data_IF_312785347645
#
_entry.id   IF_312785347645
#
_cell.length_a   1.000
_cell.length_b   1.000
_cell.length_c   1.000
_cell.angle_alpha   90.00
_cell.angle_beta   90.00
_cell.angle_gamma   90.00
#
_symmetry.space_group_name_H-M   'P 1'
#
loop_
_entity.id
_entity.type
_entity.pdbx_description
1 polymer ?
#
# COMPACT_ATOMS: atom_id res chain seq x y z
N UNK A 1 5.67 -96.43 -23.67
CA UNK A 1 7.09 -94.87 -23.74
C UNK A 1 5.90 -93.97 -23.79
N UNK A 2 5.82 -93.49 -22.25
CA UNK A 2 4.91 -92.00 -22.22
C UNK A 2 6.31 -90.67 -22.00
N UNK A 3 5.94 -90.30 -22.61
CA UNK A 3 6.47 -88.47 -23.52
C UNK A 3 6.25 -87.91 -22.29
N UNK A 4 7.51 -87.33 -21.13
CA UNK A 4 7.46 -86.25 -20.27
C UNK A 4 7.24 -84.78 -21.77
N UNK A 5 5.71 -83.58 -21.52
CA UNK A 5 5.50 -82.71 -21.75
C UNK A 5 6.20 -81.89 -20.66
N UNK A 6 7.56 -81.09 -20.71
CA UNK A 6 7.84 -80.03 -20.37
C UNK A 6 6.95 -79.26 -21.08
N UNK A 7 6.53 -78.22 -19.87
CA UNK A 7 5.43 -76.90 -20.33
C UNK A 7 6.36 -76.08 -20.81
N UNK A 8 6.09 -75.10 -21.93
CA UNK A 8 7.01 -74.02 -21.99
C UNK A 8 7.38 -72.95 -20.90
N UNK A 9 8.30 -72.40 -20.51
CA UNK A 9 8.69 -71.98 -19.43
C UNK A 9 8.29 -70.39 -19.67
N UNK A 10 8.50 -70.16 -21.05
CA UNK A 10 7.71 -68.70 -21.41
C UNK A 10 6.49 -68.25 -21.00
N UNK A 11 5.81 -69.02 -21.49
CA UNK A 11 4.62 -68.49 -21.36
C UNK A 11 3.62 -67.83 -20.55
N UNK A 12 4.29 -68.28 -19.29
CA UNK A 12 3.46 -68.20 -17.92
C UNK A 12 3.80 -66.20 -17.73
N UNK A 13 5.20 -66.16 -17.93
CA UNK A 13 5.69 -64.76 -17.63
C UNK A 13 5.45 -63.75 -18.24
N UNK A 14 5.57 -63.96 -19.82
CA UNK A 14 4.71 -63.14 -20.90
C UNK A 14 3.25 -62.20 -20.52
N UNK A 15 2.45 -63.23 -19.35
CA UNK A 15 0.96 -62.83 -19.24
C UNK A 15 1.09 -62.24 -17.92
N UNK A 16 2.21 -62.60 -16.83
CA UNK A 16 2.50 -61.64 -15.95
C UNK A 16 2.68 -60.32 -16.26
N UNK A 17 4.16 -59.90 -17.12
CA UNK A 17 4.49 -58.57 -17.61
C UNK A 17 2.95 -57.85 -18.21
N UNK A 18 2.03 -58.82 -19.09
CA UNK A 18 1.25 -57.92 -19.59
C UNK A 18 0.15 -57.29 -18.88
N UNK A 19 -0.17 -58.40 -17.32
CA UNK A 19 -0.76 -57.71 -16.33
C UNK A 19 -0.13 -56.38 -15.37
N UNK A 20 0.99 -56.39 -15.32
CA UNK A 20 1.58 -55.43 -14.72
C UNK A 20 1.65 -54.26 -15.82
N UNK A 21 1.77 -54.26 -16.73
CA UNK A 21 1.85 -52.98 -17.76
C UNK A 21 0.63 -52.20 -17.70
N UNK A 22 -0.44 -53.55 -17.83
CA UNK A 22 -1.68 -52.93 -18.03
C UNK A 22 -1.93 -52.37 -16.77
N UNK A 23 -1.76 -52.81 -15.45
CA UNK A 23 -1.98 -52.07 -14.30
C UNK A 23 -1.08 -50.88 -13.95
N UNK A 24 0.13 -50.55 -14.55
CA UNK A 24 1.09 -49.31 -14.44
C UNK A 24 0.16 -48.27 -15.68
N UNK A 25 0.01 -48.70 -16.85
CA UNK A 25 -0.99 -48.07 -17.97
C UNK A 25 -2.20 -47.10 -17.12
N UNK A 26 -2.92 -48.24 -16.37
CA UNK A 26 -3.97 -47.61 -15.44
C UNK A 26 -3.79 -46.56 -14.58
N UNK A 27 -2.79 -46.66 -13.57
CA UNK A 27 -2.35 -45.89 -12.39
C UNK A 27 -1.59 -44.60 -12.90
N UNK A 28 -1.28 -44.71 -14.26
CA UNK A 28 -0.79 -43.70 -15.27
C UNK A 28 -1.83 -42.95 -15.41
N UNK A 29 -2.83 -43.14 -15.75
CA UNK A 29 -3.91 -42.70 -16.35
C UNK A 29 -4.72 -41.73 -15.17
N UNK A 30 -4.39 -42.85 -13.96
CA UNK A 30 -5.56 -41.83 -12.69
C UNK A 30 -4.55 -41.06 -12.16
N UNK A 31 -3.60 -40.84 -12.41
CA UNK A 31 -2.45 -40.15 -11.94
C UNK A 31 -2.50 -38.94 -12.92
N UNK A 32 -3.09 -38.95 -14.22
CA UNK A 32 -2.87 -37.88 -15.16
C UNK A 32 -4.11 -37.33 -15.10
N UNK A 33 -5.05 -38.32 -14.74
CA UNK A 33 -6.33 -37.62 -14.53
C UNK A 33 -6.85 -36.26 -12.94
N UNK A 34 -5.76 -36.89 -12.00
CA UNK A 34 -5.91 -36.26 -10.77
C UNK A 34 -5.05 -35.28 -10.68
N UNK A 35 -3.84 -35.26 -11.51
CA UNK A 35 -3.03 -33.84 -12.23
C UNK A 35 -3.38 -32.76 -12.67
N UNK A 36 -4.74 -33.61 -13.67
CA UNK A 36 -5.43 -32.03 -14.41
C UNK A 36 -6.71 -31.66 -13.28
N UNK A 37 -7.26 -32.47 -12.36
CA UNK A 37 -7.88 -31.67 -11.65
C UNK A 37 -6.98 -30.77 -10.48
N UNK A 38 -6.34 -31.06 -10.11
CA UNK A 38 -5.04 -30.16 -9.31
C UNK A 38 -4.80 -29.01 -10.30
N UNK A 39 -4.55 -29.07 -11.49
CA UNK A 39 -4.09 -27.90 -12.01
C UNK A 39 -5.04 -26.80 -12.39
N UNK A 40 -6.38 -27.36 -12.84
CA UNK A 40 -7.64 -26.94 -12.52
C UNK A 40 -8.11 -26.36 -11.37
N UNK A 41 -7.67 -26.71 -10.44
CA UNK A 41 -7.78 -26.35 -8.94
C UNK A 41 -6.81 -25.34 -8.83
N UNK A 42 -5.48 -25.48 -9.17
CA UNK A 42 -4.38 -24.46 -8.95
C UNK A 42 -5.18 -23.04 -9.53
N UNK A 43 -5.28 -23.60 -11.08
CA UNK A 43 -5.56 -22.25 -11.72
C UNK A 43 -6.71 -21.17 -11.15
N UNK A 44 -7.82 -22.27 -10.35
CA UNK A 44 -8.69 -21.63 -9.93
C UNK A 44 -8.86 -20.70 -8.92
N UNK A 45 -8.03 -21.39 -7.87
CA UNK A 45 -7.30 -20.71 -6.71
C UNK A 45 -6.47 -19.64 -7.04
N UNK A 46 -5.14 -19.81 -7.64
CA UNK A 46 -4.98 -18.71 -7.99
C UNK A 46 -5.49 -17.01 -8.63
N UNK A 47 -6.18 -17.32 -9.47
CA UNK A 47 -7.39 -16.04 -10.03
C UNK A 47 -7.86 -15.84 -9.00
N UNK A 48 -8.65 -16.56 -7.80
CA UNK A 48 -9.18 -16.28 -6.52
C UNK A 48 -8.60 -15.50 -5.54
N UNK A 49 -7.28 -16.12 -5.69
CA UNK A 49 -6.10 -14.95 -4.70
C UNK A 49 -5.85 -13.68 -5.41
N UNK A 50 -5.83 -13.72 -6.56
CA UNK A 50 -5.57 -11.97 -7.12
C UNK A 50 -6.91 -10.93 -6.68
N UNK A 51 -8.07 -12.18 -7.11
CA UNK A 51 -9.57 -11.44 -6.56
C UNK A 51 -9.34 -10.58 -5.44
N UNK A 52 -8.85 -11.46 -4.96
CA UNK A 52 -8.74 -11.29 -3.74
C UNK A 52 -7.65 -9.95 -2.99
N UNK A 53 -6.81 -9.84 -3.51
CA UNK A 53 -5.71 -9.15 -3.09
C UNK A 53 -5.59 -7.80 -3.72
N UNK A 54 -6.24 -7.99 -4.76
CA UNK A 54 -6.45 -6.37 -5.74
C UNK A 54 -8.16 -5.87 -4.91
N UNK A 55 -9.11 -6.66 -4.21
CA UNK A 55 -9.89 -5.84 -3.33
C UNK A 55 -9.67 -5.75 -2.04
N UNK A 56 -8.77 -6.35 -1.23
CA UNK A 56 -8.02 -5.93 -0.35
C UNK A 56 -7.00 -4.53 -0.54
N UNK A 57 -6.41 -4.37 -1.75
CA UNK A 57 -5.82 -3.29 -2.14
C UNK A 57 -6.68 -2.27 -2.21
N UNK A 58 -7.94 -1.98 -2.44
CA UNK A 58 -8.99 -1.64 -2.95
C UNK A 58 -9.77 -1.11 -1.37
N UNK A 59 -9.53 -1.82 -1.16
CA UNK A 59 -10.10 -1.47 0.35
C UNK A 59 -9.38 -0.57 1.17
N UNK A 60 -8.30 -1.13 1.78
CA UNK A 60 -7.18 -0.13 2.22
C UNK A 60 -7.25 0.93 1.73
N UNK A 61 -7.00 1.24 0.06
CA UNK A 61 -6.65 2.46 -0.31
C UNK A 61 -8.20 3.26 -0.24
N UNK A 62 -9.20 2.94 0.01
CA UNK A 62 -10.73 3.75 0.26
C UNK A 62 -10.75 3.80 1.66
N UNK A 63 -10.21 2.98 2.63
CA UNK A 63 -10.09 3.94 4.90
C UNK A 63 -8.62 4.12 4.67
N UNK A 64 -8.05 4.67 3.61
CA UNK A 64 -6.45 5.66 3.59
C UNK A 64 -6.83 6.66 3.11
N UNK A 65 -8.23 6.82 2.51
CA UNK A 65 -8.70 8.63 1.75
C UNK A 65 -9.19 9.24 2.52
N UNK A 66 -9.55 8.48 3.71
CA UNK A 66 -10.40 9.76 4.54
C UNK A 66 -8.98 10.17 5.78
N UNK A 67 -7.66 9.81 5.59
CA UNK A 67 -6.63 9.93 6.29
C UNK A 67 -6.12 11.34 5.83
N UNK A 68 -5.39 12.07 6.52
CA UNK A 68 -4.67 13.39 6.27
C UNK A 68 -3.56 13.93 6.67
N UNK A 69 -2.23 13.70 6.18
CA UNK A 69 -0.97 14.00 7.11
C UNK A 69 -0.48 14.92 6.76
N UNK A 70 -0.21 15.39 8.36
CA UNK A 70 0.08 16.89 8.84
C UNK A 70 1.77 16.55 9.16
N UNK A 71 2.58 17.54 8.50
CA UNK A 71 4.32 17.19 8.40
C UNK A 71 4.66 18.94 8.69
N UNK A 72 5.68 18.94 9.97
CA UNK A 72 6.27 19.71 10.03
C UNK A 72 5.77 20.01 11.55
N UNK A 73 5.14 19.89 12.48
CA UNK A 73 4.61 19.99 13.74
C UNK A 73 5.40 19.82 14.22
N UNK A 74 6.75 20.46 15.26
CA UNK A 74 7.47 19.84 16.58
C UNK A 74 6.73 18.77 17.00
N UNK A 75 7.75 18.29 17.26
CA UNK A 75 7.61 17.44 18.33
C UNK A 75 7.21 17.80 20.03
N UNK A 76 6.75 17.48 20.95
CA UNK A 76 6.45 17.15 22.54
C UNK A 76 5.04 18.40 22.51
N UNK A 77 4.73 19.16 21.22
CA UNK A 77 3.73 20.42 22.20
C UNK A 77 2.65 20.10 21.59
N UNK A 78 2.00 18.63 21.84
CA UNK A 78 0.41 18.19 21.39
C UNK A 78 0.32 18.07 22.72
N UNK A 79 0.57 18.04 24.18
CA UNK A 79 0.44 17.31 25.00
C UNK A 79 0.17 15.77 24.99
N UNK A 80 -0.79 15.36 26.32
CA UNK A 80 -1.70 13.59 26.38
C UNK A 80 -2.68 13.54 25.30
N UNK A 81 -3.23 14.40 24.98
CA UNK A 81 -4.51 14.60 23.96
C UNK A 81 -4.18 14.52 22.39
N UNK A 82 -3.38 14.10 21.31
CA UNK A 82 -3.03 14.55 20.35
C UNK A 82 -4.11 14.99 19.12
N UNK A 83 -5.41 13.55 19.90
CA UNK A 83 -6.62 14.52 18.87
C UNK A 83 -7.22 16.01 19.14
N UNK A 84 -7.46 16.37 20.34
CA UNK A 84 -7.83 17.77 20.66
C UNK A 84 -6.83 18.67 20.18
N UNK A 85 -5.47 18.79 20.39
CA UNK A 85 -4.22 19.55 19.78
C UNK A 85 -4.49 19.76 18.01
N UNK A 86 -4.97 18.96 17.20
CA UNK A 86 -5.25 19.24 16.18
C UNK A 86 -6.32 19.65 15.76
N UNK A 87 -7.56 19.76 16.81
CA UNK A 87 -8.74 19.97 16.53
C UNK A 87 -8.79 21.61 16.45
N UNK A 88 -7.94 21.95 17.46
CA UNK A 88 -7.41 23.36 18.22
C UNK A 88 -6.28 23.87 16.79
N UNK A 89 -5.50 23.19 16.41
CA UNK A 89 -5.28 22.94 15.12
C UNK A 89 -4.95 24.15 13.51
N UNK A 90 -6.64 22.89 14.03
CA UNK A 90 -7.44 23.77 12.64
C UNK A 90 -8.54 24.19 13.09
N UNK A 91 -8.39 25.53 13.96
CA UNK A 91 -9.51 26.36 14.64
C UNK A 91 -11.00 25.60 15.01
N UNK A 92 -11.14 24.79 15.51
CA UNK A 92 -12.19 23.95 15.75
C UNK A 92 -13.38 23.71 14.35
N UNK A 93 -12.81 23.42 13.49
CA UNK A 93 -13.68 23.63 11.96
C UNK A 93 -14.24 22.19 11.74
N UNK A 94 -13.70 21.23 13.03
CA UNK A 94 -13.90 19.96 12.41
C UNK A 94 -13.98 18.73 13.41
N UNK A 95 -15.31 17.87 13.20
CA UNK A 95 -14.93 16.70 13.97
C UNK A 95 -13.71 15.35 13.50
N UNK A 96 -12.62 15.54 14.19
CA UNK A 96 -11.40 14.14 13.75
C UNK A 96 -12.24 13.21 14.53
N UNK A 97 -12.00 11.77 13.50
CA UNK A 97 -12.33 10.62 14.71
C UNK A 97 -11.03 10.21 15.19
N UNK A 98 -10.10 10.41 14.79
CA UNK A 98 -8.65 10.13 15.50
C UNK A 98 -7.48 11.25 14.73
N UNK A 99 -6.55 11.83 15.64
CA UNK A 99 -5.03 12.28 15.59
C UNK A 99 -3.72 11.41 16.30
N UNK A 100 -2.89 10.86 15.77
CA UNK A 100 -1.86 10.32 16.00
C UNK A 100 -0.85 10.49 15.17
N UNK A 101 0.46 10.85 15.97
CA UNK A 101 1.89 10.40 15.40
C UNK A 101 2.00 9.05 14.74
N UNK A 102 3.33 8.83 13.58
CA UNK A 102 3.51 7.74 13.21
C UNK A 102 4.18 7.19 13.73
N UNK A 103 3.85 5.75 13.99
CA UNK A 103 4.87 4.74 15.03
C UNK A 103 6.09 4.42 14.89
N UNK A 104 6.49 5.81 14.56
CA UNK A 104 8.16 5.35 14.29
C UNK A 104 8.82 5.49 15.18
N UNK A 105 10.26 5.46 15.60
CA UNK A 105 10.86 6.03 16.93
C UNK A 105 11.23 7.35 16.56
N UNK A 106 11.35 7.87 17.77
CA UNK A 106 11.34 9.43 18.00
C UNK A 106 12.25 9.72 17.05
N UNK A 107 12.45 10.44 16.22
CA UNK A 107 13.47 11.48 15.48
C UNK A 107 14.74 12.07 16.51
N UNK A 108 15.81 12.16 16.51
CA UNK A 108 16.58 12.63 17.27
C UNK A 108 16.84 14.14 17.23
N UNK A 109 17.77 15.22 18.32
CA UNK A 109 17.36 16.44 17.80
C UNK A 109 18.42 16.50 16.39
N UNK A 110 17.42 17.81 15.56
CA UNK A 110 17.90 17.90 14.22
C UNK A 110 17.45 17.01 13.24
N UNK A 111 16.63 16.05 13.70
CA UNK A 111 15.65 15.21 12.36
C UNK A 111 14.06 15.97 12.52
N UNK A 112 13.74 15.20 11.57
CA UNK A 112 12.44 15.80 10.76
C UNK A 112 11.82 15.24 11.53
N UNK A 113 10.53 16.20 12.20
CA UNK A 113 9.40 15.76 13.34
C UNK A 113 8.78 14.10 12.51
N UNK A 114 7.88 13.42 13.18
CA UNK A 114 7.48 12.60 12.85
C UNK A 114 5.68 13.09 12.25
N UNK A 115 5.36 13.00 11.29
CA UNK A 115 4.12 12.86 10.74
C UNK A 115 2.87 12.91 11.83
N UNK A 116 1.98 13.74 11.46
CA UNK A 116 0.46 13.49 11.83
C UNK A 116 -0.37 12.70 11.17
N UNK A 117 -0.81 11.57 11.65
CA UNK A 117 -1.78 11.02 10.93
C UNK A 117 -3.12 11.36 11.15
N UNK A 118 -4.22 11.83 10.81
CA UNK A 118 -5.44 12.18 10.93
C UNK A 118 -6.72 12.02 10.14
N UNK A 119 -7.69 10.90 10.84
CA UNK A 119 -8.84 10.26 10.03
C UNK A 119 -9.97 11.58 10.36
N UNK A 120 -10.16 11.95 9.45
CA UNK A 120 -11.56 12.95 9.45
C UNK A 120 -13.08 11.79 9.45
N UNK A 121 -13.75 12.31 9.31
CA UNK A 121 -14.66 11.08 9.55
C UNK A 121 -15.92 11.37 7.92
N UNK A 122 -15.64 12.50 7.25
CA UNK A 122 -16.50 12.82 6.22
C UNK A 122 -15.43 13.06 5.38
N UNK A 123 -15.45 12.37 3.94
CA UNK A 123 -14.44 12.65 2.79
C UNK A 123 -15.06 13.75 2.06
N UNK A 124 -15.92 14.30 2.25
CA UNK A 124 -16.36 16.01 1.59
C UNK A 124 -15.55 16.86 2.80
N UNK A 125 -15.38 16.81 4.26
CA UNK A 125 -14.63 17.79 4.79
C UNK A 125 -12.73 17.60 4.60
N UNK A 126 -12.98 16.02 4.26
CA UNK A 126 -11.24 15.70 4.14
C UNK A 126 -10.33 16.45 2.21
N UNK A 127 -11.58 16.95 1.47
CA UNK A 127 -11.18 17.37 0.25
C UNK A 127 -11.23 19.23 0.43
N UNK A 128 -12.58 20.17 1.65
CA UNK A 128 -12.03 21.34 2.01
C UNK A 128 -11.02 21.29 2.09
N UNK A 129 -10.95 20.65 3.38
CA UNK A 129 -8.83 20.61 3.90
C UNK A 129 -7.99 20.75 3.21
N UNK A 130 -8.09 19.88 2.18
CA UNK A 130 -6.84 19.63 1.14
C UNK A 130 -7.18 21.02 0.56
N UNK A 131 -7.89 21.39 -0.43
CA UNK A 131 -9.00 22.64 -1.20
C UNK A 131 -7.67 23.64 -0.26
N UNK A 132 -8.30 24.03 1.20
CA UNK A 132 -7.56 24.61 1.42
C UNK A 132 -6.47 24.94 1.92
N UNK A 133 -6.00 24.09 2.14
CA UNK A 133 -4.75 23.74 2.40
C UNK A 133 -3.41 24.31 1.48
N UNK A 134 -3.07 24.40 0.39
CA UNK A 134 -2.36 24.67 -0.88
C UNK A 134 -1.84 26.22 0.35
N UNK A 135 -1.35 26.56 1.30
CA UNK A 135 -0.76 27.70 2.03
C UNK A 135 0.36 27.17 1.84
N UNK A 136 1.30 27.77 1.06
CA UNK A 136 2.89 27.78 0.70
C UNK A 136 2.91 28.96 2.08
N UNK A 137 3.45 28.51 2.93
CA UNK A 137 3.96 29.57 3.47
C UNK A 137 5.15 29.97 3.17
N UNK A 138 5.39 31.36 3.11
CA UNK A 138 6.79 32.23 2.59
C UNK A 138 6.80 33.19 3.90
N UNK A 139 8.34 32.94 4.76
CA UNK A 139 8.60 34.01 5.70
C UNK A 139 9.58 34.74 4.68
N UNK A 140 9.18 36.19 4.88
CA UNK A 140 9.59 37.61 4.30
C UNK A 140 10.34 37.74 5.12
N UNK A 141 11.75 38.56 4.54
CA UNK A 141 12.60 38.96 5.32
C UNK A 141 12.53 39.53 6.22
N UNK A 142 11.27 40.13 6.56
CA UNK A 142 10.93 41.18 7.62
C UNK A 142 9.75 40.26 8.90
N UNK A 143 10.43 38.59 8.58
CA UNK A 143 9.82 37.75 9.68
C UNK A 143 8.36 37.70 9.54
N UNK A 144 7.42 38.52 8.31
CA UNK A 144 5.82 38.21 8.57
C UNK A 144 5.62 37.11 7.75
N UNK A 145 5.05 35.84 8.13
CA UNK A 145 4.75 35.00 6.94
C UNK A 145 3.48 35.43 6.76
N UNK A 146 2.86 34.61 5.06
CA UNK A 146 2.35 34.69 4.17
C UNK A 146 2.38 33.64 3.83
N UNK A 147 0.69 33.30 3.57
CA UNK A 147 0.23 32.23 3.22
C UNK A 147 -0.56 32.29 1.62
N UNK A 148 -0.28 31.71 0.64
CA UNK A 148 -0.39 31.60 -0.51
C UNK A 148 -1.11 30.18 -1.08
N UNK A 149 -2.24 30.32 -1.83
CA UNK A 149 -3.73 29.47 -2.51
C UNK A 149 -3.10 28.50 -3.24
N UNK A 150 -1.97 29.09 -4.28
CA UNK A 150 -1.35 28.31 -5.43
C UNK A 150 0.23 27.96 -5.29
N UNK A 151 0.75 27.28 -5.73
CA UNK A 151 2.27 27.31 -6.31
C UNK A 151 2.32 28.27 -7.13
N UNK A 152 1.93 28.74 -7.96
CA UNK A 152 2.33 29.68 -8.95
C UNK A 152 2.04 31.39 -8.28
N UNK A 153 0.89 31.23 -7.41
CA UNK A 153 0.72 32.87 -6.85
C UNK A 153 2.18 33.04 -6.00
N UNK A 154 2.79 31.90 -5.42
CA UNK A 154 3.38 32.05 -4.40
C UNK A 154 4.95 32.83 -5.60
N UNK A 155 5.12 31.75 -6.33
CA UNK A 155 6.34 32.28 -7.14
C UNK A 155 6.07 33.42 -8.15
N UNK A 156 5.09 33.83 -8.37
CA UNK A 156 5.18 34.83 -8.49
C UNK A 156 5.53 36.10 -7.42
N UNK A 157 5.13 36.06 -6.39
CA UNK A 157 5.47 36.96 -5.55
C UNK A 157 7.00 37.01 -5.04
N UNK A 158 7.62 35.80 -4.98
CA UNK A 158 8.91 35.74 -4.74
C UNK A 158 9.79 35.84 -5.85
N UNK A 159 8.91 36.05 -7.01
CA UNK A 159 9.65 37.06 -8.45
C UNK A 159 10.08 38.36 -8.36
N UNK A 160 8.66 38.88 -7.88
CA UNK A 160 8.42 40.28 -7.79
C UNK A 160 9.11 40.71 -6.63
N UNK A 161 8.78 40.38 -5.50
CA UNK A 161 9.08 41.16 -3.86
C UNK A 161 10.61 40.51 -3.82
N UNK A 162 11.24 39.54 -4.22
CA UNK A 162 12.87 38.56 -3.80
C UNK A 162 13.83 39.24 -4.81
N UNK A 163 13.22 39.53 -5.68
CA UNK A 163 14.35 39.83 -6.75
C UNK A 163 14.70 41.54 -6.55
N UNK A 164 13.79 42.57 -6.19
CA UNK A 164 13.96 43.36 -5.97
C UNK A 164 15.08 44.31 -4.98
N UNK A 165 15.71 43.11 -3.99
CA UNK A 165 16.28 43.57 -3.29
C UNK A 165 17.99 43.46 -3.03
N UNK A 166 18.50 42.60 -4.72
CA UNK A 166 19.61 41.91 -4.99
C UNK A 166 20.34 42.60 -5.83
N UNK A 167 20.49 44.22 -5.97
CA UNK A 167 21.14 44.80 -6.75
C UNK A 167 21.44 46.20 -5.87
N UNK A 168 22.31 46.67 -5.35
CA UNK A 168 22.83 47.50 -4.89
C UNK A 168 23.53 47.82 -5.78
N UNK A 169 23.14 49.53 -6.57
CA UNK A 169 24.16 50.55 -6.97
C UNK A 169 25.46 50.29 -7.52
N UNK A 170 25.49 50.05 -9.28
CA UNK A 170 26.32 51.10 -10.11
C UNK A 170 25.69 52.42 -9.84
N UNK A 171 25.73 53.17 -9.58
CA UNK A 171 26.18 55.03 -9.72
C UNK A 171 27.79 54.88 -8.68
#
# INVERSE_FOLDING_TARGET
MQRCRCAPWGARWLGTYASAISDLEGAANDHEQRLTSIQASVSQLQGKVELLTNKCDELEGRSRLNNIRIVGVVEGTEGPRPTEFVVDFLHNLLRLDRAHRTLRPRPGDGAPPRPFVVRVNQFQTRNEIIRKAPSLRITLPNGQLRMFDSPDLAMDFVKKNLKTMVDPQSA
#
